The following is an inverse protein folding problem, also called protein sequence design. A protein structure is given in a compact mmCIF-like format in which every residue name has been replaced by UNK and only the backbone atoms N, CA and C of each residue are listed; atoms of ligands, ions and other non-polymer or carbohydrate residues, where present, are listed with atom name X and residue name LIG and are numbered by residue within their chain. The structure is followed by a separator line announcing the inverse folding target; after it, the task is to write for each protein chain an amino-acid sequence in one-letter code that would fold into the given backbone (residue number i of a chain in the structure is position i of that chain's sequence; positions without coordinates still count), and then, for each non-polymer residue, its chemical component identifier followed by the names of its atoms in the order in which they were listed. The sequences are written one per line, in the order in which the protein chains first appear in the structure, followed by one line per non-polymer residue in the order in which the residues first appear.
data_IF_887133189813
#
_entry.id   IF_887133189813
#
_cell.length_a   1.000
_cell.length_b   1.000
_cell.length_c   1.000
_cell.angle_alpha   90.00
_cell.angle_beta   90.00
_cell.angle_gamma   90.00
#
_symmetry.space_group_name_H-M   'P 1'
#
loop_
_entity.id
_entity.type
_entity.pdbx_description
1 polymer ?
#
# COMPACT_ATOMS: atom_id res chain seq x y z
N UNK A 1 11.85 34.50 75.39
CA UNK A 1 11.92 33.91 74.39
C UNK A 1 11.39 32.54 73.71
N UNK A 2 10.79 32.98 72.73
CA UNK A 2 9.93 31.41 72.31
C UNK A 2 10.36 31.30 71.03
N UNK A 3 11.03 30.33 70.56
CA UNK A 3 11.55 29.32 69.41
C UNK A 3 10.51 28.79 68.31
N UNK A 4 10.18 29.29 67.44
CA UNK A 4 8.98 29.10 66.92
C UNK A 4 9.95 27.45 65.94
N UNK A 5 9.43 26.32 66.10
CA UNK A 5 9.63 25.13 65.41
C UNK A 5 8.67 25.23 63.62
N UNK A 6 9.18 25.39 62.81
CA UNK A 6 8.44 25.03 61.44
C UNK A 6 8.50 24.02 61.05
N UNK A 7 7.45 23.06 60.83
CA UNK A 7 6.80 21.79 60.70
C UNK A 7 6.88 21.75 59.05
N UNK A 8 7.96 21.60 58.22
CA UNK A 8 7.88 21.33 56.51
C UNK A 8 7.04 20.09 56.64
N UNK A 9 6.42 20.04 55.97
CA UNK A 9 5.12 19.03 55.30
C UNK A 9 5.40 18.75 54.11
N UNK A 10 6.62 18.02 53.81
CA UNK A 10 7.35 17.41 52.24
C UNK A 10 5.76 16.45 51.46
N UNK A 11 5.11 17.28 51.07
CA UNK A 11 3.55 15.86 50.73
C UNK A 11 4.57 15.38 49.16
N UNK A 12 5.17 14.11 49.09
CA UNK A 12 5.42 13.24 48.12
C UNK A 12 4.12 12.50 47.14
N UNK A 13 4.39 13.93 46.23
CA UNK A 13 3.72 13.14 45.04
C UNK A 13 3.85 12.06 44.64
N UNK A 14 3.32 10.50 44.95
CA UNK A 14 3.53 9.05 44.01
C UNK A 14 3.01 9.76 42.58
N UNK A 15 3.91 9.31 42.00
CA UNK A 15 4.02 9.16 40.68
C UNK A 15 3.14 7.98 40.21
N UNK A 16 1.79 7.64 40.33
CA UNK A 16 1.40 6.29 39.68
C UNK A 16 1.48 6.22 38.05
N UNK A 17 2.52 5.93 37.88
CA UNK A 17 2.78 5.33 36.37
C UNK A 17 1.65 4.02 36.38
N UNK A 18 0.19 4.25 35.35
CA UNK A 18 -0.20 3.60 34.76
C UNK A 18 0.67 2.74 33.71
N UNK A 19 1.15 1.93 33.87
CA UNK A 19 1.61 0.71 32.70
C UNK A 19 0.37 0.68 31.82
N UNK A 20 0.29 1.14 30.95
CA UNK A 20 -0.95 1.12 29.91
C UNK A 20 -0.58 -0.98 29.65
N UNK A 21 -1.33 -1.40 29.76
CA UNK A 21 -1.48 -2.94 29.11
C UNK A 21 -1.41 -2.86 27.93
N UNK A 22 -0.34 -2.86 27.29
CA UNK A 22 -0.26 -3.19 25.73
C UNK A 22 -1.27 -4.68 25.50
N UNK A 23 -2.17 -4.29 24.60
CA UNK A 23 -3.37 -5.54 24.66
C UNK A 23 -2.06 -6.15 23.36
N UNK A 24 -1.73 -7.04 24.14
CA UNK A 24 -0.81 -8.72 23.30
C UNK A 24 -1.91 -9.34 22.62
N UNK A 25 -1.31 -8.85 21.55
CA UNK A 25 -2.46 -9.34 20.50
C UNK A 25 -1.85 -10.85 20.27
N UNK A 26 -2.42 -11.97 19.95
CA UNK A 26 -2.31 -13.34 19.99
C UNK A 26 -1.56 -13.39 18.59
N UNK A 27 -0.35 -13.80 18.87
CA UNK A 27 1.12 -14.32 18.47
C UNK A 27 0.50 -16.01 17.74
N UNK A 28 0.03 -16.04 16.57
CA UNK A 28 -0.04 -17.40 15.70
C UNK A 28 1.37 -18.01 14.86
N UNK A 29 1.68 -19.27 15.07
CA UNK A 29 2.20 -19.72 14.62
C UNK A 29 1.93 -20.68 13.64
N UNK A 30 1.87 -20.83 12.52
CA UNK A 30 0.80 -21.52 11.81
C UNK A 30 1.52 -23.61 11.84
N UNK A 31 0.81 -24.09 11.53
CA UNK A 31 0.96 -25.61 11.47
C UNK A 31 1.20 -26.55 10.31
N UNK A 32 2.21 -27.32 10.67
CA UNK A 32 3.01 -27.61 8.92
C UNK A 32 1.47 -28.32 8.23
N UNK A 33 0.64 -28.34 8.42
CA UNK A 33 -0.60 -29.05 7.92
C UNK A 33 -1.11 -27.69 6.52
N UNK A 34 -1.03 -28.32 5.77
CA UNK A 34 -1.40 -27.04 4.58
C UNK A 34 -2.93 -27.51 3.81
N UNK A 35 -4.17 -26.59 4.02
CA UNK A 35 -4.98 -26.46 3.28
C UNK A 35 -4.85 -25.38 2.06
N UNK A 36 -6.13 -25.84 1.37
CA UNK A 36 -6.58 -24.64 0.43
C UNK A 36 -7.97 -24.31 0.32
N UNK A 37 -8.57 -23.42 0.44
CA UNK A 37 -9.94 -23.08 0.44
C UNK A 37 -10.73 -21.86 -0.60
N UNK A 38 -11.64 -22.56 -1.23
CA UNK A 38 -12.22 -21.04 -2.35
C UNK A 38 -13.04 -20.58 -1.55
N UNK A 39 -13.33 -19.32 -1.90
CA UNK A 39 -14.05 -18.40 -1.47
C UNK A 39 -14.86 -18.03 -1.97
N UNK A 40 -15.83 -17.63 -2.43
CA UNK A 40 -16.54 -17.11 -3.45
C UNK A 40 -17.35 -15.90 -3.07
N UNK A 41 -16.58 -14.85 -4.11
CA UNK A 41 -16.95 -13.38 -3.66
C UNK A 41 -17.91 -13.12 -4.63
N UNK A 42 -18.75 -11.66 -4.17
CA UNK A 42 -20.17 -11.19 -5.51
C UNK A 42 -18.97 -10.40 -6.10
N UNK A 43 -19.55 -9.91 -6.68
CA UNK A 43 -18.79 -8.67 -7.92
C UNK A 43 -17.96 -8.21 -7.57
N UNK A 44 -16.64 -7.75 -7.62
CA UNK A 44 -16.22 -6.44 -6.84
C UNK A 44 -15.05 -5.65 -8.00
N UNK A 45 -14.65 -4.48 -8.39
CA UNK A 45 -13.78 -4.14 -8.77
C UNK A 45 -12.65 -3.47 -8.28
N UNK A 46 -12.67 -3.34 -7.00
CA UNK A 46 -11.79 -2.81 -5.85
C UNK A 46 -10.96 -3.93 -4.61
N UNK A 47 -10.09 -3.83 -4.53
CA UNK A 47 -9.48 -4.46 -3.79
C UNK A 47 -8.85 -3.73 -2.48
N UNK A 48 -9.08 -3.62 -1.31
CA UNK A 48 -8.49 -3.51 0.29
C UNK A 48 -7.94 -4.28 0.87
N UNK A 49 -6.87 -4.17 1.38
CA UNK A 49 -5.81 -5.29 1.98
C UNK A 49 -5.76 -3.94 3.29
N UNK A 50 -6.26 -4.63 4.22
CA UNK A 50 -5.92 -4.35 5.58
C UNK A 50 -4.51 -4.88 6.61
N UNK A 51 -4.03 -4.35 7.12
CA UNK A 51 -2.56 -5.05 7.63
C UNK A 51 -1.37 -5.73 6.41
N UNK A 52 -0.62 -6.94 6.64
CA UNK A 52 0.27 -7.50 6.24
C UNK A 52 0.31 -8.85 5.51
N UNK A 53 -0.41 -9.01 4.80
CA UNK A 53 -0.93 -10.19 4.48
C UNK A 53 0.09 -9.69 2.73
N UNK A 54 -0.12 -10.81 2.33
CA UNK A 54 0.76 -11.09 0.85
C UNK A 54 -0.44 -11.65 -0.09
N UNK A 55 -0.36 -10.47 -0.96
CA UNK A 55 -1.72 -10.72 -2.13
C UNK A 55 -1.49 -10.91 -3.10
N UNK A 56 -1.73 -12.08 -4.55
CA UNK A 56 -1.29 -12.22 -5.54
C UNK A 56 -2.95 -11.89 -6.13
N UNK A 57 -2.82 -10.90 -7.44
CA UNK A 57 -3.75 -10.41 -8.07
C UNK A 57 -3.64 -10.93 -9.76
N UNK A 58 -4.97 -11.92 -10.29
CA UNK A 58 -5.20 -11.81 -11.45
C UNK A 58 -6.31 -11.61 -12.31
N UNK A 59 -6.18 -10.87 -13.30
CA UNK A 59 -7.38 -10.84 -14.45
C UNK A 59 -8.25 -12.31 -14.56
N UNK A 60 -9.13 -12.17 -14.02
CA UNK A 60 -10.12 -13.91 -14.83
C UNK A 60 -11.54 -13.27 -14.79
N UNK A 61 -11.87 -14.00 -15.50
CA UNK A 61 -13.33 -13.65 -15.98
C UNK A 61 -14.59 -13.85 -14.72
N UNK A 62 -13.91 -14.41 -13.59
CA UNK A 62 -14.78 -15.05 -12.09
C UNK A 62 -14.32 -14.35 -11.18
N UNK A 63 -14.98 -13.64 -10.10
CA UNK A 63 -14.71 -13.19 -9.28
C UNK A 63 -14.64 -14.08 -7.86
N UNK A 64 -13.53 -14.35 -7.15
CA UNK A 64 -13.16 -15.31 -6.20
C UNK A 64 -11.81 -14.79 -5.88
N UNK A 65 -12.11 -16.03 -4.52
CA UNK A 65 -10.55 -15.72 -3.42
C UNK A 65 -10.36 -17.34 -3.34
N UNK A 66 -8.90 -17.44 -3.28
CA UNK A 66 -8.51 -18.56 -2.90
C UNK A 66 -7.19 -18.62 -1.95
N UNK A 67 -7.32 -19.31 -0.89
CA UNK A 67 -6.48 -18.95 -0.06
C UNK A 67 -6.09 -20.44 0.75
N UNK A 68 -4.27 -20.70 0.49
CA UNK A 68 -3.50 -22.12 0.64
C UNK A 68 -2.12 -21.42 1.90
N UNK A 69 -2.42 -22.35 3.05
CA UNK A 69 -1.94 -21.94 3.55
C UNK A 69 -1.71 -22.99 5.02
N UNK A 70 -1.45 -22.96 6.10
CA UNK A 70 -1.34 -23.46 7.31
C UNK A 70 -3.28 -23.34 7.71
N UNK A 71 -3.65 -24.19 8.03
CA UNK A 71 -5.14 -24.94 8.68
C UNK A 71 -5.42 -24.25 9.92
N UNK A 72 -4.39 -23.47 10.41
CA UNK A 72 -4.71 -22.84 11.78
C UNK A 72 -4.48 -21.34 11.32
N UNK A 73 -4.39 -21.05 10.21
CA UNK A 73 -4.35 -19.71 10.03
C UNK A 73 -5.26 -19.24 9.07
N UNK A 74 -5.61 -20.81 7.99
CA UNK A 74 -6.50 -19.43 6.92
C UNK A 74 -7.89 -19.22 8.17
N UNK A 75 -8.34 -19.59 9.06
CA UNK A 75 -9.86 -19.49 8.99
C UNK A 75 -9.50 -17.84 10.16
N UNK A 76 -8.52 -17.40 10.24
CA UNK A 76 -8.10 -15.58 10.82
C UNK A 76 -8.06 -14.95 9.77
N UNK A 77 -7.87 -15.81 8.48
CA UNK A 77 -8.40 -14.40 7.52
C UNK A 77 -9.93 -14.12 7.07
N UNK A 78 -9.78 -13.15 7.22
CA UNK A 78 -11.58 -12.58 6.81
C UNK A 78 -11.14 -11.61 5.40
N UNK A 79 -12.59 -12.39 4.67
CA UNK A 79 -13.04 -12.01 3.41
C UNK A 79 -13.74 -11.40 3.02
N UNK A 80 -14.70 -10.55 2.74
CA UNK A 80 -15.76 -10.24 2.64
C UNK A 80 -15.73 -9.10 1.23
N UNK A 81 -16.95 -8.98 0.45
CA UNK A 81 -17.14 -7.90 -0.50
C UNK A 81 -18.31 -6.60 0.58
N UNK A 82 -17.49 -5.22 0.37
CA UNK A 82 -18.58 -4.48 1.30
C UNK A 82 -18.92 -3.25 -0.32
N UNK A 83 -19.80 -3.01 -0.89
CA UNK A 83 -20.17 -2.30 -1.92
C UNK A 83 -19.09 -3.28 -3.03
N UNK A 84 -18.23 -2.38 -4.00
CA UNK A 84 -17.54 -3.03 -4.82
C UNK A 84 -16.21 -3.30 -4.38
N UNK A 85 -16.31 -3.20 -3.36
CA UNK A 85 -14.21 -3.31 -2.66
C UNK A 85 -14.45 -4.92 -1.91
N UNK A 86 -13.44 -5.84 -2.23
CA UNK A 86 -13.21 -6.49 -1.69
C UNK A 86 -11.92 -6.46 -0.40
N UNK A 87 -12.75 -6.91 0.32
CA UNK A 87 -12.16 -6.74 1.90
C UNK A 87 -11.05 -7.57 2.38
N UNK A 88 -9.66 -7.42 2.85
CA UNK A 88 -8.84 -8.64 3.16
C UNK A 88 -8.11 -8.49 4.11
N UNK A 89 -8.28 -8.44 5.18
CA UNK A 89 -7.35 -8.32 6.92
C UNK A 89 -7.51 -9.57 7.53
N UNK A 90 -6.83 -9.33 8.64
CA UNK A 90 -6.87 -10.72 9.72
C UNK A 90 -8.07 -10.16 11.15
N UNK A 91 -8.25 -11.31 11.72
CA UNK A 91 -9.33 -11.33 12.67
C UNK A 91 -8.34 -9.86 13.96
N UNK A 92 -9.29 -9.38 14.33
CA UNK A 92 -8.81 -8.28 15.16
C UNK A 92 -7.71 -9.44 16.43
N UNK A 93 -6.60 -8.55 17.02
CA UNK A 93 -5.64 -8.67 17.70
C UNK A 93 -4.96 -10.35 17.76
N UNK A 94 -4.31 -10.56 16.31
CA UNK A 94 -3.58 -11.51 15.70
C UNK A 94 -2.90 -11.25 15.13
N UNK A 95 -1.51 -11.77 15.16
CA UNK A 95 -0.52 -11.79 14.59
C UNK A 95 -0.02 -12.63 14.03
N UNK A 96 0.51 -12.92 12.75
CA UNK A 96 0.73 -14.30 12.31
C UNK A 96 2.27 -14.13 12.26
N UNK A 97 3.49 -14.55 13.25
CA UNK A 97 4.94 -14.87 13.47
C UNK A 97 5.23 -15.96 12.20
N UNK A 98 4.65 -16.84 12.21
CA UNK A 98 5.47 -17.59 11.26
C UNK A 98 4.38 -18.69 10.49
N UNK A 99 4.46 -18.82 9.02
CA UNK A 99 3.67 -19.77 8.90
C UNK A 99 3.23 -19.88 7.38
N UNK A 100 3.04 -20.58 6.43
CA UNK A 100 2.69 -20.11 5.31
C UNK A 100 1.09 -19.89 4.79
N UNK A 101 0.94 -18.85 3.81
CA UNK A 101 -0.17 -18.02 3.93
C UNK A 101 -0.26 -17.34 2.49
N UNK A 102 -0.78 -17.88 1.55
CA UNK A 102 -0.52 -17.34 0.45
C UNK A 102 -2.45 -16.71 -0.22
N UNK A 103 -2.53 -15.76 -0.32
CA UNK A 103 -3.95 -15.59 -1.08
C UNK A 103 -3.69 -15.05 -2.58
N UNK A 104 -4.79 -16.04 -2.97
CA UNK A 104 -5.26 -14.99 -4.70
C UNK A 104 -6.19 -14.91 -5.13
N UNK A 105 -6.11 -13.82 -5.58
CA UNK A 105 -7.34 -12.77 -5.91
C UNK A 105 -7.68 -13.02 -7.27
N UNK A 106 -9.07 -13.28 -7.46
CA UNK A 106 -9.49 -13.27 -9.05
C UNK A 106 -10.74 -12.48 -9.52
N UNK A 107 -10.42 -11.80 -10.60
CA UNK A 107 -11.64 -10.57 -10.72
C UNK A 107 -11.43 -10.41 -12.09
N UNK A 108 -12.64 -9.79 -13.17
CA UNK A 108 -12.47 -9.56 -14.37
C UNK A 108 -12.03 -8.33 -14.52
N UNK A 109 -12.41 -7.28 -13.76
CA UNK A 109 -12.00 -6.40 -13.79
C UNK A 109 -11.41 -5.35 -11.66
N UNK A 110 -10.81 -4.40 -12.63
CA UNK A 110 -10.00 -3.61 -11.02
C UNK A 110 -9.81 -2.71 -11.64
N UNK A 111 -10.10 -1.41 -10.68
CA UNK A 111 -10.22 0.22 -10.78
C UNK A 111 -9.59 0.56 -9.40
N UNK A 112 -9.30 -0.07 -8.68
CA UNK A 112 -8.88 0.40 -7.79
C UNK A 112 -8.08 -1.22 -6.92
N UNK A 113 -6.85 -0.26 -5.85
CA UNK A 113 -6.40 -1.24 -5.24
C UNK A 113 -5.51 -0.60 -4.19
N UNK A 114 -5.84 -1.09 -2.56
CA UNK A 114 -5.09 0.20 -1.74
C UNK A 114 -4.59 -0.85 -0.45
N UNK A 115 -3.72 -0.38 -0.30
CA UNK A 115 -3.18 -1.33 1.13
C UNK A 115 -2.97 0.15 2.29
N UNK A 116 -3.33 -0.62 3.34
CA UNK A 116 -3.51 -0.01 4.45
C UNK A 116 -3.03 -0.89 5.48
N UNK A 117 -1.24 -0.44 5.72
CA UNK A 117 -0.63 -1.65 6.54
C UNK A 117 0.73 -1.82 5.74
N UNK A 118 1.93 -3.22 5.84
CA UNK A 118 2.94 -3.13 5.61
C UNK A 118 2.27 -4.53 4.46
N UNK A 119 1.27 -5.16 4.07
CA UNK A 119 1.08 -5.80 3.20
C UNK A 119 1.63 -5.79 1.53
N UNK A 120 2.05 -6.55 0.51
CA UNK A 120 2.31 -6.55 -0.31
C UNK A 120 0.95 -7.45 -1.85
N UNK A 121 0.99 -6.67 -2.71
CA UNK A 121 0.17 -7.13 -3.71
C UNK A 121 1.01 -7.06 -4.98
N UNK A 122 0.83 -8.23 -6.20
CA UNK A 122 1.42 -8.39 -7.13
C UNK A 122 0.74 -9.16 -8.27
N UNK A 123 0.23 -7.83 -9.20
CA UNK A 123 -0.06 -8.51 -10.03
C UNK A 123 0.19 -9.46 -11.02
N UNK A 124 -0.10 -10.39 -11.29
CA UNK A 124 0.42 -11.74 -12.08
C UNK A 124 0.60 -11.60 -13.07
N UNK A 125 -1.03 -11.04 -14.38
CA UNK A 125 -1.35 -11.42 -15.58
C UNK A 125 -1.48 -9.91 -16.12
N UNK A 126 -1.01 -9.14 -15.49
CA UNK A 126 -0.97 -7.72 -16.00
C UNK A 126 -2.98 -7.22 -15.63
N UNK A 127 -3.10 -6.23 -16.28
CA UNK A 127 -4.39 -5.14 -16.13
C UNK A 127 -4.95 -5.12 -17.41
N UNK A 128 -5.82 -5.35 -18.10
CA UNK A 128 -6.40 -4.79 -18.90
C UNK A 128 -7.50 -4.13 -19.04
N UNK A 129 -8.07 -3.16 -18.95
CA UNK A 129 -8.78 -1.68 -19.05
C UNK A 129 -9.06 -0.92 -19.89
N UNK A 130 -10.44 -0.48 -20.62
CA UNK A 130 -10.48 0.81 -21.13
C UNK A 130 -10.81 1.74 -20.00
N UNK A 131 -10.84 1.64 -18.54
CA UNK A 131 -11.07 2.50 -17.27
C UNK A 131 -9.85 2.95 -17.41
N UNK A 132 -9.85 3.70 -15.95
CA UNK A 132 -9.16 4.04 -14.94
C UNK A 132 -9.12 2.82 -13.97
N UNK A 133 -7.93 3.04 -13.28
CA UNK A 133 -7.33 2.25 -12.19
C UNK A 133 -6.32 3.21 -11.49
N UNK A 134 -6.25 2.57 -9.94
CA UNK A 134 -5.96 3.42 -9.07
C UNK A 134 -5.05 2.57 -8.17
N UNK A 135 -3.59 3.13 -7.62
CA UNK A 135 -3.04 2.18 -6.75
C UNK A 135 -2.71 2.77 -5.57
N UNK A 136 -3.15 3.14 -3.77
CA UNK A 136 -2.73 3.30 -3.11
C UNK A 136 -2.29 2.76 -2.25
N UNK A 137 -1.29 3.55 -1.66
CA UNK A 137 -0.31 2.39 -0.28
C UNK A 137 -0.36 3.80 1.15
N UNK A 138 -1.08 3.23 2.28
CA UNK A 138 -0.86 4.58 3.37
C UNK A 138 -0.48 3.29 4.08
N UNK A 139 0.99 3.33 4.49
CA UNK A 139 2.32 2.24 5.53
C UNK A 139 2.88 2.69 4.36
N UNK A 140 3.94 1.07 4.84
CA UNK A 140 4.83 0.71 4.26
C UNK A 140 4.37 -0.43 3.25
N UNK A 141 3.58 -0.40 2.89
CA UNK A 141 3.11 -1.74 2.05
C UNK A 141 3.83 -1.90 0.26
N UNK A 142 4.01 -3.15 -0.34
CA UNK A 142 4.60 -2.86 -1.94
C UNK A 142 3.49 -3.18 -2.96
N UNK A 143 3.16 -2.44 -3.91
CA UNK A 143 2.83 -2.99 -4.90
C UNK A 143 3.58 -3.45 -5.61
N UNK A 144 3.67 -4.23 -6.82
CA UNK A 144 4.12 -4.72 -8.34
C UNK A 144 3.24 -5.87 -9.51
N UNK A 145 3.93 -4.99 -10.45
CA UNK A 145 3.03 -5.74 -11.34
C UNK A 145 3.59 -5.09 -12.88
N UNK A 146 3.06 -5.38 -14.13
CA UNK A 146 3.79 -5.64 -15.32
C UNK A 146 2.52 -5.74 -16.08
N UNK A 147 2.74 -5.38 -17.38
CA UNK A 147 1.50 -4.96 -18.29
C UNK A 147 -0.15 -4.92 -17.94
N UNK A 148 0.54 -3.23 -17.79
CA UNK A 148 -0.62 -2.33 -17.49
C UNK A 148 -1.35 -2.03 -18.45
N UNK A 149 -2.67 -1.59 -18.63
CA UNK A 149 -3.25 -1.34 -20.50
C UNK A 149 -4.17 -0.62 -19.99
N UNK A 150 -4.84 0.73 -19.79
CA UNK A 150 -5.51 0.90 -18.97
C UNK A 150 -5.95 3.07 -19.73
N UNK A 151 -7.11 3.48 -19.59
CA UNK A 151 -7.11 5.05 -20.07
C UNK A 151 -6.40 5.45 -18.92
N UNK A 152 -6.21 6.08 -17.97
CA UNK A 152 -5.77 6.65 -17.01
C UNK A 152 -4.72 5.54 -15.67
N UNK A 153 -4.10 6.08 -15.27
CA UNK A 153 -3.06 5.41 -14.17
C UNK A 153 -3.10 6.15 -13.11
N UNK A 154 -3.40 6.34 -11.58
CA UNK A 154 -2.73 7.12 -10.56
C UNK A 154 -2.47 6.27 -8.96
N UNK A 155 -1.38 6.69 -9.08
CA UNK A 155 -0.01 5.95 -7.95
C UNK A 155 -0.29 7.17 -6.93
N UNK A 156 -0.81 6.56 -5.39
CA UNK A 156 -0.82 7.17 -4.26
C UNK A 156 0.00 6.40 -3.37
N UNK A 157 1.20 7.17 -2.71
CA UNK A 157 2.19 6.67 -1.19
C UNK A 157 2.13 7.98 -0.25
N UNK A 158 1.15 7.16 0.72
CA UNK A 158 1.04 7.93 1.86
C UNK A 158 1.98 7.13 3.19
N UNK A 159 3.27 7.60 3.03
CA UNK A 159 4.26 6.75 4.24
C UNK A 159 5.81 6.25 3.40
N UNK A 160 6.00 4.73 3.35
CA UNK A 160 7.35 4.10 2.93
C UNK A 160 7.07 3.18 2.33
N UNK A 161 6.30 3.15 1.71
CA UNK A 161 5.68 1.48 0.56
C UNK A 161 6.45 1.93 -0.68
N UNK A 162 6.96 0.65 -1.58
CA UNK A 162 7.36 0.81 -2.79
C UNK A 162 5.83 0.75 -3.78
N UNK A 163 5.96 1.35 -4.69
CA UNK A 163 4.99 0.95 -6.12
C UNK A 163 6.15 0.51 -6.77
N UNK A 164 6.54 -0.57 -8.00
CA UNK A 164 6.80 -0.97 -8.94
C UNK A 164 5.86 -1.32 -10.18
N UNK A 165 5.70 -0.73 -11.55
CA UNK A 165 4.79 -1.52 -12.62
C UNK A 165 5.69 -1.13 -13.67
N UNK A 166 5.49 -2.12 -14.31
CA UNK A 166 6.06 -1.63 -15.65
C UNK A 166 5.52 -2.61 -16.92
N UNK A 167 6.07 -2.03 -18.35
CA UNK A 167 4.80 -2.52 -19.40
C UNK A 167 4.01 -1.31 -19.24
N UNK A 168 3.78 -0.50 -18.82
CA UNK A 168 2.46 0.47 -18.72
C UNK A 168 2.33 0.89 -20.04
N UNK A 169 1.33 1.35 -20.49
CA UNK A 169 0.37 2.17 -21.56
C UNK A 169 -0.77 2.33 -20.58
N UNK A 170 -0.78 3.78 -20.86
CA UNK A 170 -1.76 4.79 -20.70
C UNK A 170 -1.54 5.96 -21.24
N UNK A 171 -3.29 6.88 -20.91
CA UNK A 171 -3.35 7.94 -22.00
C UNK A 171 -2.34 9.47 -20.91
N UNK A 172 -2.99 8.58 -19.71
CA UNK A 172 -2.17 9.72 -18.91
C UNK A 172 -1.97 8.85 -17.03
N UNK A 173 -0.46 9.33 -17.08
CA UNK A 173 0.04 8.60 -15.86
C UNK A 173 -0.08 9.59 -14.68
N UNK A 174 -0.62 9.67 -13.38
CA UNK A 174 -0.37 10.28 -11.83
C UNK A 174 0.43 9.26 -11.13
N UNK A 175 2.19 10.25 -10.77
CA UNK A 175 2.25 9.46 -9.43
C UNK A 175 2.33 10.37 -8.50
N UNK A 176 2.18 10.21 -7.37
CA UNK A 176 2.29 11.39 -6.06
C UNK A 176 2.89 10.24 -4.74
N UNK A 177 3.96 10.77 -4.05
CA UNK A 177 4.43 10.19 -2.82
C UNK A 177 4.03 11.63 -1.66
N UNK A 178 3.60 11.37 0.09
CA UNK A 178 3.82 11.59 0.68
C UNK A 178 4.57 11.13 1.40
N UNK A 179 5.85 11.32 1.70
CA UNK A 179 6.98 10.13 2.65
C UNK A 179 8.16 10.37 2.20
N UNK A 180 8.12 9.24 2.12
CA UNK A 180 9.74 8.69 1.91
C UNK A 180 9.77 7.17 0.83
N UNK A 181 8.77 7.04 0.72
CA UNK A 181 8.69 5.77 -0.50
C UNK A 181 8.99 6.14 -2.07
N UNK A 182 9.18 4.83 -2.48
CA UNK A 182 9.10 5.24 -4.39
C UNK A 182 8.51 4.52 -5.28
N UNK A 183 8.78 5.16 -6.37
CA UNK A 183 7.21 4.86 -7.46
C UNK A 183 8.60 4.40 -7.96
N UNK A 184 8.84 3.06 -9.09
CA UNK A 184 9.04 2.86 -10.16
C UNK A 184 8.36 2.70 -11.68
N UNK A 185 8.54 3.23 -12.62
CA UNK A 185 7.67 3.79 -13.68
C UNK A 185 8.18 3.03 -15.07
N UNK A 186 7.73 2.04 -15.80
CA UNK A 186 8.39 1.86 -16.89
C UNK A 186 6.98 1.46 -17.82
N UNK A 187 7.19 2.27 -19.23
CA UNK A 187 6.25 1.90 -19.99
C UNK A 187 6.20 3.49 -21.32
N UNK A 188 4.81 3.46 -21.49
CA UNK A 188 4.45 4.83 -22.07
C UNK A 188 3.09 5.57 -21.56
N UNK A 189 3.02 6.77 -21.87
CA UNK A 189 2.04 7.80 -21.65
C UNK A 189 2.00 8.77 -22.45
N UNK A 190 1.12 9.41 -22.92
CA UNK A 190 0.88 10.50 -23.26
C UNK A 190 0.90 11.88 -22.16
N UNK A 191 0.36 11.81 -21.24
CA UNK A 191 0.35 12.58 -20.48
C UNK A 191 1.00 12.27 -19.00
N UNK A 192 2.41 13.07 -18.56
CA UNK A 192 2.36 12.07 -17.23
C UNK A 192 2.16 13.53 -15.86
N UNK A 193 2.29 12.95 -14.88
CA UNK A 193 2.18 13.86 -13.98
C UNK A 193 2.81 13.11 -12.29
N UNK A 194 3.93 14.11 -12.33
CA UNK A 194 4.57 13.55 -10.55
C UNK A 194 4.62 14.72 -9.99
N UNK A 195 4.51 13.94 -8.19
CA UNK A 195 4.46 15.06 -7.23
C UNK A 195 5.55 14.06 -5.85
N UNK A 196 6.13 14.87 -4.93
CA UNK A 196 6.99 14.51 -4.20
C UNK A 196 6.99 15.54 -2.91
N UNK A 197 5.88 15.10 -1.71
CA UNK A 197 5.48 15.69 -1.11
C UNK A 197 6.84 14.84 0.16
N UNK A 198 7.79 15.36 0.60
CA UNK A 198 9.17 14.66 1.42
C UNK A 198 10.33 14.09 0.77
N UNK A 199 10.79 12.86 1.17
CA UNK A 199 11.66 12.28 0.91
C UNK A 199 12.04 11.47 -0.11
N UNK A 200 10.54 10.61 -1.03
CA UNK A 200 10.52 9.82 -1.82
C UNK A 200 11.21 9.96 -2.97
N UNK A 201 11.35 9.08 -3.71
CA UNK A 201 11.86 9.13 -5.29
C UNK A 201 10.79 8.74 -6.19
N UNK A 202 10.54 9.11 -7.15
CA UNK A 202 9.94 8.78 -8.43
C UNK A 202 10.67 8.83 -9.95
N UNK A 203 11.01 7.31 -10.18
CA UNK A 203 12.00 6.68 -10.67
C UNK A 203 10.90 6.48 -12.49
N UNK A 204 10.63 7.23 -12.93
CA UNK A 204 9.96 7.32 -14.68
C UNK A 204 10.76 7.75 -15.82
N UNK A 205 12.23 7.72 -15.61
CA UNK A 205 13.17 7.96 -17.14
C UNK A 205 12.70 6.68 -18.15
N UNK A 206 12.30 5.59 -17.65
CA UNK A 206 11.69 4.31 -19.04
C UNK A 206 10.22 4.21 -18.77
N UNK A 207 9.21 5.46 -18.72
CA UNK A 207 8.27 6.01 -19.17
C UNK A 207 7.88 6.85 -19.94
N UNK A 208 8.16 6.32 -21.17
CA UNK A 208 8.07 7.45 -22.50
C UNK A 208 6.64 8.41 -22.39
N UNK A 209 7.03 9.54 -21.99
CA UNK A 209 5.74 10.84 -21.97
C UNK A 209 5.67 11.94 -23.05
N UNK A 210 5.12 12.15 -23.75
CA UNK A 210 5.50 13.65 -24.61
C UNK A 210 4.83 14.89 -23.85
N UNK A 211 4.40 14.93 -22.57
CA UNK A 211 4.19 15.64 -21.51
C UNK A 211 4.36 15.79 -20.20
N UNK A 212 5.46 16.01 -19.81
CA UNK A 212 5.21 15.44 -17.91
C UNK A 212 5.45 17.16 -17.19
N UNK A 213 4.43 16.98 -16.51
CA UNK A 213 4.49 17.90 -15.21
C UNK A 213 4.80 17.01 -13.93
N UNK A 214 6.32 17.49 -13.45
CA UNK A 214 6.75 17.11 -12.53
C UNK A 214 6.95 18.47 -10.80
N UNK A 215 6.85 17.79 -9.92
CA UNK A 215 6.58 18.77 -8.99
C UNK A 215 7.31 18.03 -7.43
N UNK A 216 8.44 18.94 -6.92
CA UNK A 216 9.05 18.37 -5.55
C UNK A 216 9.05 19.00 -4.43
N UNK A 217 8.50 19.15 -3.11
CA UNK A 217 8.64 19.70 -2.22
C UNK A 217 8.76 18.92 -1.06
N UNK A 218 10.87 19.38 -0.91
CA UNK A 218 11.17 18.50 0.00
C UNK A 218 12.98 17.90 -0.41
N UNK A 219 12.91 16.85 -0.42
CA UNK A 219 14.49 16.57 -0.12
C UNK A 219 14.69 14.81 -1.44
N UNK A 220 13.43 14.63 -1.84
CA UNK A 220 13.60 13.64 -2.82
C UNK A 220 13.87 14.06 -3.90
N UNK A 221 13.58 13.25 -4.95
CA UNK A 221 14.38 12.96 -6.41
C UNK A 221 13.10 12.27 -7.29
N UNK A 222 13.21 13.10 -8.67
CA UNK A 222 12.20 12.77 -9.20
C UNK A 222 13.42 12.23 -10.92
N UNK A 223 12.92 11.32 -11.56
CA UNK A 223 13.23 11.22 -12.88
C UNK A 223 12.40 11.01 -13.90
N UNK A 224 12.20 11.84 -14.96
CA UNK A 224 10.95 11.93 -15.90
C UNK A 224 11.58 11.86 -17.48
N UNK A 225 11.14 11.36 -18.25
CA UNK A 225 10.75 11.47 -19.47
C UNK A 225 10.15 12.45 -20.23
N UNK A 226 10.30 13.32 -20.74
CA UNK A 226 8.89 13.60 -22.14
C UNK A 226 9.62 14.22 -23.12
N UNK A 227 8.80 14.38 -24.40
CA UNK A 227 9.26 14.02 -25.89
C UNK A 227 9.47 15.51 -26.04
N UNK A 228 8.08 16.36 -25.55
CA UNK A 228 7.48 17.57 -26.27
C UNK A 228 7.53 18.52 -25.67
N UNK A 229 7.28 18.27 -24.16
CA UNK A 229 7.23 19.77 -23.06
C UNK A 229 7.84 18.87 -22.01
N UNK A 230 8.53 19.15 -21.00
CA UNK A 230 8.97 19.02 -19.55
C UNK A 230 8.48 20.36 -18.54
N UNK A 231 7.68 20.52 -17.47
CA UNK A 231 7.23 21.57 -16.65
C UNK A 231 8.03 21.05 -15.16
N UNK A 232 9.09 21.42 -14.84
CA UNK A 232 9.66 21.09 -13.66
C UNK A 232 9.93 22.26 -12.73
N UNK A 233 9.11 22.03 -10.96
CA UNK A 233 9.25 22.76 -10.18
C UNK A 233 9.58 21.97 -8.94
N UNK A 234 10.63 22.95 -8.54
CA UNK A 234 11.31 22.30 -7.23
C UNK A 234 11.11 23.62 -6.20
N UNK A 235 11.39 22.53 -4.52
CA UNK A 235 11.01 23.16 -3.63
C UNK A 235 11.61 22.67 -2.21
N UNK A 236 12.90 23.26 -2.53
CA UNK A 236 13.88 22.19 -1.37
C UNK A 236 15.10 21.50 -1.67
N UNK A 237 15.78 20.61 -1.67
CA UNK A 237 17.00 20.17 -1.85
C UNK A 237 17.06 18.90 -2.77
N UNK A 238 15.55 18.58 -3.48
CA UNK A 238 15.25 17.64 -4.54
C UNK A 238 15.58 17.61 -5.88
N UNK A 239 16.14 17.23 -6.93
CA UNK A 239 15.92 17.58 -7.95
C UNK A 239 14.95 16.30 -8.80
N UNK A 240 14.88 17.56 -10.40
CA UNK A 240 13.74 16.95 -11.00
C UNK A 240 14.92 16.73 -12.69
#
# INVERSE_FOLDING_TARGET
MKTSLLLVLVTGLSLVLTAGSCLQGKHVVGSKNYISQEVKADHFNEIKLLGSANISYHQDTRSHVEIHGSDNIIPLVETYVDGNTLMIKFKKNVSIWKGKLEIKVFAPELNKLSINGSGNIKLINGIQTSKDIEFHINGSGNIQGEGLNCRRMAVSINGSGDVRLQQIESQECQAGISGSGNINLKGKAIQAKYAIAGSGNIQAADLEAENTDASISGSGNCSCYASQKLVAREKGSGHI
#
